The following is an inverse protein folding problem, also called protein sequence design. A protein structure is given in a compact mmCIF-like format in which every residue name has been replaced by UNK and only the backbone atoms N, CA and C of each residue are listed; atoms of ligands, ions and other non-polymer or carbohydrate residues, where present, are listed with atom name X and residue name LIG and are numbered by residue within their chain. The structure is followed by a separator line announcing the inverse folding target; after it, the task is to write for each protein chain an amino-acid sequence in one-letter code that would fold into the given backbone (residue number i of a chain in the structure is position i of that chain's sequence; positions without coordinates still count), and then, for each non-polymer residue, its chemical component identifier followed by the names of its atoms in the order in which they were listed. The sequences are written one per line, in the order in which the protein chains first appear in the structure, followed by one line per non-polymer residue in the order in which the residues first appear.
data_IF_323448703791
#
_entry.id   IF_323448703791
#
_cell.length_a   1.000
_cell.length_b   1.000
_cell.length_c   1.000
_cell.angle_alpha   90.00
_cell.angle_beta   90.00
_cell.angle_gamma   90.00
#
_symmetry.space_group_name_H-M   'P 1'
#
loop_
_entity.id
_entity.type
_entity.pdbx_description
1 polymer ?
#
# COMPACT_ATOMS: atom_id res chain seq x y z
N UNK A 1 -7.85 -9.80 -17.30
CA UNK A 1 -6.95 -9.28 -16.53
C UNK A 1 -7.19 -7.75 -15.84
N UNK A 2 -8.32 -8.07 -14.64
CA UNK A 2 -8.30 -6.57 -14.40
C UNK A 2 -7.55 -6.22 -13.03
N UNK A 3 -7.24 -4.49 -13.15
CA UNK A 3 -6.40 -4.21 -12.61
C UNK A 3 -7.14 -2.98 -12.13
N UNK A 4 -6.29 -2.11 -10.89
CA UNK A 4 -7.17 -0.75 -10.15
C UNK A 4 -5.63 -0.44 -10.32
N UNK A 5 -5.50 1.01 -10.45
CA UNK A 5 -4.88 2.25 -10.69
C UNK A 5 -4.87 3.44 -10.06
N UNK A 6 -4.23 4.11 -9.48
CA UNK A 6 -4.30 5.40 -8.49
C UNK A 6 -4.05 6.88 -9.37
N UNK A 7 -5.27 7.57 -9.82
CA UNK A 7 -5.17 8.41 -9.94
C UNK A 7 -4.83 9.98 -9.44
N UNK A 8 -3.64 10.55 -9.10
CA UNK A 8 -2.54 11.15 -8.30
C UNK A 8 -3.01 12.92 -9.10
N UNK A 9 -4.02 13.08 -10.20
CA UNK A 9 -3.77 14.73 -10.50
C UNK A 9 -4.61 15.47 -9.25
N UNK A 10 -4.85 15.01 -8.26
CA UNK A 10 -4.77 15.83 -7.02
C UNK A 10 -4.16 14.79 -5.84
N UNK A 11 -2.91 14.88 -5.37
CA UNK A 11 -1.92 15.08 -4.24
C UNK A 11 -2.17 14.26 -3.28
N UNK A 12 -3.21 15.47 -2.94
CA UNK A 12 -3.62 14.99 -1.10
C UNK A 12 -5.13 14.34 -1.23
N UNK A 13 -5.56 14.08 -2.46
CA UNK A 13 -6.99 13.38 -2.47
C UNK A 13 -6.86 12.28 -3.53
N UNK A 14 -5.86 11.05 -3.63
CA UNK A 14 -5.83 10.06 -4.69
C UNK A 14 -6.88 9.11 -4.76
N UNK A 15 -7.47 9.28 -6.30
CA UNK A 15 -8.71 8.20 -6.52
C UNK A 15 -8.22 6.61 -7.01
N UNK A 16 -8.78 6.08 -6.54
CA UNK A 16 -8.53 4.64 -7.13
C UNK A 16 -9.45 4.45 -8.15
N UNK A 17 -9.21 3.97 -9.39
CA UNK A 17 -9.60 3.82 -10.66
C UNK A 17 -9.73 2.81 -10.83
N UNK A 18 -11.05 2.09 -11.36
CA UNK A 18 -10.80 0.41 -11.80
C UNK A 18 -10.35 0.80 -13.57
N UNK A 19 -9.45 -0.20 -13.33
CA UNK A 19 -8.31 -0.29 -15.07
C UNK A 19 -7.86 1.17 -14.77
N UNK A 20 -7.88 2.34 -16.05
CA UNK A 20 -7.84 3.31 -16.59
C UNK A 20 -8.86 4.20 -16.24
N UNK A 21 -9.60 3.85 -15.56
CA UNK A 21 -10.77 4.80 -15.35
C UNK A 21 -12.21 4.62 -16.47
N UNK A 22 -12.86 5.65 -16.71
CA UNK A 22 -13.16 6.89 -15.76
C UNK A 22 -14.04 6.02 -14.39
N UNK A 23 -14.20 4.83 -14.12
CA UNK A 23 -15.14 4.34 -13.10
C UNK A 23 -14.22 4.76 -11.65
N UNK A 24 -14.61 5.04 -10.92
CA UNK A 24 -14.04 5.40 -9.55
C UNK A 24 -14.47 4.62 -8.48
N UNK A 25 -13.45 3.97 -7.41
CA UNK A 25 -14.04 3.02 -6.69
C UNK A 25 -13.89 3.44 -5.27
N UNK A 26 -12.84 4.64 -5.29
CA UNK A 26 -13.04 5.25 -3.90
C UNK A 26 -11.98 6.83 -4.08
N UNK A 27 -11.83 7.44 -3.17
CA UNK A 27 -11.07 9.08 -2.92
C UNK A 27 -10.49 8.50 -1.37
N UNK A 28 -9.27 8.98 -1.20
CA UNK A 28 -8.33 8.39 -0.44
C UNK A 28 -7.63 9.43 -0.12
N UNK A 29 -7.45 10.14 1.42
CA UNK A 29 -6.91 11.24 2.09
C UNK A 29 -5.43 10.50 3.09
N UNK A 30 -4.98 11.41 3.55
CA UNK A 30 -4.02 10.40 4.57
C UNK A 30 -4.98 10.47 5.88
N UNK A 31 -6.37 10.66 6.13
CA UNK A 31 -6.20 10.08 7.44
C UNK A 31 -8.07 9.21 6.80
N UNK A 32 -8.17 9.60 5.80
CA UNK A 32 -9.62 9.12 5.62
C UNK A 32 -9.56 8.34 4.09
N UNK A 33 -11.05 7.80 4.17
CA UNK A 33 -11.31 7.52 2.52
C UNK A 33 -12.55 7.41 2.02
N UNK A 34 -13.43 7.47 1.18
CA UNK A 34 -14.58 7.40 0.99
C UNK A 34 -14.78 6.43 -0.41
N UNK A 35 -15.41 5.41 0.30
CA UNK A 35 -14.85 4.18 -0.76
C UNK A 35 -17.12 3.36 -0.81
N UNK A 36 -17.38 3.40 -1.90
CA UNK A 36 -18.63 2.76 -2.42
C UNK A 36 -19.85 4.04 -1.75
N UNK A 37 -19.34 5.34 -1.65
CA UNK A 37 -20.32 6.14 -0.29
C UNK A 37 -20.04 5.89 1.10
N UNK A 38 -19.42 5.29 1.25
CA UNK A 38 -18.80 4.83 2.93
C UNK A 38 -17.42 5.92 3.03
N UNK A 39 -17.47 6.31 4.44
CA UNK A 39 -16.39 6.84 5.08
C UNK A 39 -15.75 6.11 5.58
N UNK A 40 -14.27 5.80 5.38
CA UNK A 40 -13.32 5.09 6.55
C UNK A 40 -12.78 5.81 6.91
N UNK A 41 -12.39 5.97 8.26
CA UNK A 41 -11.07 6.54 9.04
C UNK A 41 -9.79 5.36 8.79
N UNK A 42 -8.78 5.97 8.43
CA UNK A 42 -8.07 5.53 8.15
C UNK A 42 -6.60 6.00 9.40
N UNK A 43 -5.96 4.73 9.54
CA UNK A 43 -4.85 5.03 11.04
C UNK A 43 -3.02 3.99 10.26
N UNK A 44 -2.29 4.67 9.63
CA UNK A 44 -1.11 4.12 9.42
C UNK A 44 -0.51 3.86 10.19
N UNK A 45 0.10 2.66 10.26
CA UNK A 45 1.52 3.24 11.74
C UNK A 45 2.64 1.98 10.89
N UNK A 46 3.54 2.56 10.11
CA UNK A 46 4.52 1.49 9.16
C UNK A 46 5.29 0.51 9.91
N UNK A 47 5.56 0.66 11.46
CA UNK A 47 5.72 -0.54 12.05
C UNK A 47 5.17 -1.90 12.75
N UNK A 48 3.97 -1.50 12.73
CA UNK A 48 2.71 -2.29 13.33
C UNK A 48 1.44 -2.70 12.42
N UNK A 49 1.14 -2.16 11.36
CA UNK A 49 0.12 -2.13 10.30
C UNK A 49 -0.63 -1.00 9.75
N UNK A 50 -1.74 -1.21 9.30
CA UNK A 50 -2.72 -0.22 8.96
C UNK A 50 -3.97 -0.85 9.10
N UNK A 51 -5.04 -0.07 9.56
CA UNK A 51 -6.67 -0.43 10.04
C UNK A 51 -7.08 0.81 9.20
N UNK A 52 -8.12 0.41 8.64
CA UNK A 52 -9.43 1.46 8.32
C UNK A 52 -10.88 0.83 9.64
N UNK A 53 -11.59 2.24 9.67
CA UNK A 53 -12.52 1.46 9.96
C UNK A 53 -13.85 2.90 9.63
N UNK A 54 -15.07 1.73 9.57
CA UNK A 54 -16.47 2.38 9.52
C UNK A 54 -17.21 2.61 9.91
N UNK A 55 -17.72 3.70 10.46
CA UNK A 55 -18.75 3.83 11.50
C UNK A 55 -17.98 3.16 12.95
N UNK A 56 -16.82 3.29 13.08
CA UNK A 56 -16.21 2.82 14.17
C UNK A 56 -15.69 1.13 14.39
N UNK A 57 -16.29 0.78 13.50
CA UNK A 57 -16.43 -0.68 12.83
C UNK A 57 -14.91 -1.44 11.75
N UNK A 58 -13.72 -1.97 12.47
CA UNK A 58 -12.75 -2.09 11.67
C UNK A 58 -13.32 -2.90 10.33
N UNK A 59 -12.88 -2.39 9.41
CA UNK A 59 -13.37 -2.80 7.42
C UNK A 59 -12.33 -3.34 7.17
N UNK A 60 -10.95 -3.21 7.47
CA UNK A 60 -9.92 -3.10 6.83
C UNK A 60 -8.66 -3.37 8.03
N UNK A 61 -7.89 -4.90 7.83
CA UNK A 61 -6.57 -4.56 9.21
C UNK A 61 -5.87 -4.98 8.72
N UNK A 62 -4.68 -4.30 8.82
CA UNK A 62 -3.16 -5.11 8.10
C UNK A 62 -2.06 -5.29 9.51
N UNK A 63 -1.39 -6.78 9.82
CA UNK A 63 -1.42 -7.11 11.00
C UNK A 63 0.25 -7.24 11.28
N UNK A 64 1.26 -6.08 10.58
CA UNK A 64 2.57 -6.87 10.40
C UNK A 64 3.12 -5.23 9.68
N UNK A 65 4.93 -5.33 10.11
CA UNK A 65 5.86 -4.31 9.74
C UNK A 65 5.67 -4.14 8.02
N UNK A 66 4.80 -2.68 7.67
CA UNK A 66 4.50 -2.49 6.31
C UNK A 66 6.10 -2.53 5.39
N UNK A 67 7.19 -1.87 6.90
CA UNK A 67 8.51 -1.49 5.90
C UNK A 67 9.45 -2.82 5.88
N UNK A 68 8.93 -3.34 6.75
CA UNK A 68 9.99 -4.76 7.17
C UNK A 68 9.39 -6.46 6.77
N UNK A 69 8.59 -6.47 7.15
CA UNK A 69 7.73 -7.72 6.95
C UNK A 69 7.79 -8.36 5.56
N UNK A 70 8.13 -9.94 5.42
CA UNK A 70 8.33 -10.80 4.28
C UNK A 70 6.34 -10.96 4.23
N UNK A 71 5.61 -11.38 4.87
CA UNK A 71 4.20 -11.64 5.00
C UNK A 71 3.42 -10.87 5.45
N UNK A 72 2.50 -10.06 5.14
CA UNK A 72 1.68 -9.10 6.12
C UNK A 72 -0.11 -9.83 5.64
N UNK A 73 -0.47 -10.12 7.52
CA UNK A 73 -1.57 -11.11 6.96
C UNK A 73 -2.62 -9.69 7.07
N UNK A 74 -3.65 -9.40 6.67
CA UNK A 74 -4.54 -8.96 5.64
C UNK A 74 -6.21 -9.32 6.19
N UNK A 75 -6.68 -8.74 6.95
CA UNK A 75 -8.16 -8.69 7.36
C UNK A 75 -9.17 -8.05 6.74
N UNK A 76 -9.81 -8.08 5.94
CA UNK A 76 -11.12 -7.48 5.01
C UNK A 76 -12.63 -7.94 5.39
N UNK A 77 -13.06 -7.62 5.95
CA UNK A 77 -14.69 -7.96 7.22
C UNK A 77 -14.81 -9.10 7.49
N UNK A 78 -15.09 -10.60 6.23
CA UNK A 78 -14.93 -11.83 7.21
C UNK A 78 -13.63 -12.36 6.39
N UNK A 79 -13.34 -11.82 5.26
CA UNK A 79 -12.28 -12.79 4.36
C UNK A 79 -10.63 -12.03 4.96
N UNK A 80 -9.92 -12.99 4.49
CA UNK A 80 -8.29 -12.77 4.98
C UNK A 80 -7.59 -13.19 4.12
N UNK A 81 -6.83 -12.50 3.85
CA UNK A 81 -5.21 -12.52 2.86
C UNK A 81 -4.13 -12.45 3.54
N UNK A 82 -3.28 -12.75 3.02
CA UNK A 82 -1.74 -12.50 3.19
C UNK A 82 -1.16 -11.94 1.90
N UNK A 83 -0.26 -10.50 2.14
CA UNK A 83 0.49 -10.07 1.08
C UNK A 83 1.56 -10.98 1.40
N UNK A 84 2.52 -11.21 0.36
CA UNK A 84 3.50 -12.23 0.73
C UNK A 84 4.44 -11.44 -0.81
N UNK A 85 5.83 -10.80 0.10
CA UNK A 85 7.00 -10.78 -0.82
C UNK A 85 7.84 -11.79 -1.46
N UNK A 86 7.19 -11.78 -3.17
CA UNK A 86 8.06 -13.29 -3.56
C UNK A 86 9.79 -12.99 -3.77
N UNK A 87 10.23 -12.01 -4.00
CA UNK A 87 11.17 -11.29 -4.53
C UNK A 87 11.54 -9.73 -4.96
N UNK A 88 12.20 -9.64 -3.03
CA UNK A 88 12.52 -7.56 -3.53
C UNK A 88 11.54 -7.17 -3.69
N UNK A 89 11.39 -6.50 -4.77
CA UNK A 89 10.01 -5.63 -5.33
C UNK A 89 8.74 -6.30 -5.56
N UNK A 90 8.63 -7.43 -5.80
CA UNK A 90 7.13 -8.15 -6.29
C UNK A 90 6.66 -8.63 -5.12
N UNK A 91 5.11 -8.54 -5.38
CA UNK A 91 4.40 -9.03 -4.16
C UNK A 91 3.10 -9.48 -4.51
N UNK A 92 2.82 -10.36 -4.09
CA UNK A 92 1.38 -11.22 -4.56
C UNK A 92 0.34 -11.08 -2.96
N UNK A 93 -1.03 -11.27 -3.44
CA UNK A 93 -1.51 -11.18 -2.68
C UNK A 93 -2.54 -12.51 -2.49
N UNK A 94 -2.86 -13.40 -1.73
CA UNK A 94 -3.13 -15.05 -1.77
C UNK A 94 -4.48 -14.76 -0.44
N UNK A 95 -5.39 -15.07 -0.83
CA UNK A 95 -6.72 -15.28 -0.34
C UNK A 95 -5.73 -16.69 1.07
N UNK A 96 -7.26 -16.48 1.46
CA UNK A 96 -7.61 -17.94 3.03
C UNK A 96 -6.70 -19.41 2.30
N UNK A 97 -7.15 -19.67 1.15
CA UNK A 97 -6.61 -20.82 0.56
C UNK A 97 -5.75 -20.83 -0.04
N UNK A 98 -4.62 -19.97 -0.13
CA UNK A 98 -3.36 -19.94 -0.16
C UNK A 98 -3.15 -19.73 -1.95
N UNK A 99 -4.54 -19.14 -2.55
CA UNK A 99 -4.57 -18.91 -4.01
C UNK A 99 -4.28 -17.69 -4.54
N UNK A 100 -3.44 -17.26 -5.23
CA UNK A 100 -3.23 -15.95 -5.82
C UNK A 100 -4.55 -15.33 -6.01
N UNK A 101 -4.62 -13.99 -5.74
CA UNK A 101 -6.06 -13.30 -5.82
C UNK A 101 -5.39 -12.21 -6.81
N UNK A 102 -4.13 -11.57 -6.50
CA UNK A 102 -3.84 -10.06 -6.83
C UNK A 102 -2.19 -10.37 -6.39
N UNK A 103 -1.40 -9.59 -7.54
CA UNK A 103 0.24 -9.00 -7.53
C UNK A 103 0.09 -7.60 -7.60
N UNK A 104 1.27 -7.15 -7.25
CA UNK A 104 1.32 -5.58 -7.05
C UNK A 104 3.18 -5.71 -6.85
N UNK A 105 3.77 -4.64 -7.91
CA UNK A 105 4.98 -4.36 -8.13
C UNK A 105 5.80 -2.99 -7.52
N UNK A 106 7.10 -3.18 -7.33
CA UNK A 106 7.81 -1.64 -6.74
C UNK A 106 8.13 -1.17 -8.20
N UNK A 107 8.22 -1.97 -8.97
CA UNK A 107 9.96 -1.84 -9.86
C UNK A 107 8.72 -0.79 -10.85
N UNK A 108 9.39 -0.30 -12.21
CA UNK A 108 9.06 0.54 -13.21
C UNK A 108 8.48 1.97 -12.97
N UNK A 109 7.35 1.87 -12.14
CA UNK A 109 6.69 3.10 -11.62
C UNK A 109 6.41 3.43 -10.24
N UNK A 110 6.90 2.74 -9.30
CA UNK A 110 6.74 2.85 -7.98
C UNK A 110 5.62 3.13 -7.54
N UNK A 111 5.10 3.95 -6.61
CA UNK A 111 4.17 4.48 -6.11
C UNK A 111 3.50 5.26 -6.43
N UNK A 112 4.35 6.12 -7.85
CA UNK A 112 3.05 7.03 -8.83
C UNK A 112 2.16 6.08 -9.84
N UNK A 113 2.24 4.74 -9.64
CA UNK A 113 1.53 3.73 -10.34
C UNK A 113 1.49 2.44 -9.64
N UNK A 114 1.12 2.28 -8.22
CA UNK A 114 0.81 1.60 -7.80
C UNK A 114 -0.47 1.20 -8.23
N UNK A 115 0.10 0.02 -9.24
CA UNK A 115 -1.21 -1.04 -9.64
C UNK A 115 -1.07 -2.24 -9.12
N UNK A 116 -2.62 -2.70 -8.59
CA UNK A 116 -3.08 -4.00 -8.76
C UNK A 116 -3.57 -4.86 -9.20
N UNK A 117 -3.19 -5.87 -10.05
CA UNK A 117 -3.71 -6.64 -11.15
C UNK A 117 -4.18 -8.11 -10.45
N UNK A 118 -5.41 -8.18 -10.65
CA UNK A 118 -6.64 -9.21 -9.98
C UNK A 118 -6.08 -10.76 -11.08
N UNK A 119 -5.76 -11.87 -10.65
CA UNK A 119 -6.03 -12.86 -11.28
C UNK A 119 -7.71 -13.53 -11.63
N UNK A 120 -8.24 -13.09 -12.84
CA UNK A 120 -9.39 -14.17 -13.23
C UNK A 120 -10.26 -12.52 -13.38
N UNK A 121 -11.43 -13.15 -13.56
CA UNK A 121 -12.65 -12.25 -13.38
C UNK A 121 -13.33 -11.74 -12.26
N UNK A 122 -12.82 -10.38 -11.61
CA UNK A 122 -12.75 -9.66 -10.32
C UNK A 122 -13.93 -10.26 -10.01
N UNK A 123 -14.47 -10.89 -9.02
CA UNK A 123 -16.00 -11.37 -8.48
C UNK A 123 -15.52 -10.86 -6.78
N UNK A 124 -14.42 -10.19 -6.43
CA UNK A 124 -14.39 -8.93 -5.17
C UNK A 124 -15.08 -8.65 -5.10
N UNK A 125 -16.13 -8.47 -3.70
CA UNK A 125 -16.25 -7.22 -3.36
C UNK A 125 -15.58 -5.74 -3.52
N UNK A 126 -16.24 -4.32 -3.90
CA UNK A 126 -15.49 -3.24 -4.14
C UNK A 126 -14.59 -2.93 -2.75
N UNK A 127 -15.50 -3.20 -1.61
CA UNK A 127 -14.58 -3.02 -0.50
C UNK A 127 -13.12 -3.83 -0.67
N UNK A 128 -13.02 -5.27 -1.13
CA UNK A 128 -11.68 -5.90 -0.68
C UNK A 128 -10.96 -5.21 -1.59
N UNK A 129 -11.42 -4.76 -3.10
CA UNK A 129 -10.62 -4.41 -3.75
C UNK A 129 -9.88 -3.15 -3.48
N UNK A 130 -10.87 -2.09 -2.59
CA UNK A 130 -10.30 -0.46 -2.11
C UNK A 130 -9.37 -1.36 -1.35
N UNK A 131 -9.30 -1.96 -0.18
CA UNK A 131 -8.78 -2.15 0.79
C UNK A 131 -7.12 -2.90 0.53
N UNK A 132 -7.34 -3.87 -0.40
CA UNK A 132 -5.90 -4.25 -0.61
C UNK A 132 -5.55 -3.40 -1.48
N UNK A 133 -6.25 -2.48 -2.24
CA UNK A 133 -5.75 -1.35 -2.88
C UNK A 133 -4.80 -0.45 -2.16
N UNK A 134 -5.56 -0.24 -1.29
CA UNK A 134 -5.13 0.66 -0.44
C UNK A 134 -3.79 0.11 0.50
N UNK A 135 -3.95 -0.95 1.33
CA UNK A 135 -2.39 -1.56 2.04
C UNK A 135 -1.59 -1.61 0.90
N UNK A 136 -1.87 -2.53 -0.07
CA UNK A 136 -0.35 -2.50 -0.85
C UNK A 136 -0.12 -0.76 -1.05
N UNK A 137 -0.52 0.43 -1.31
CA UNK A 137 -0.08 1.11 -1.57
C UNK A 137 0.79 1.97 -0.28
N UNK A 138 0.00 1.72 0.76
CA UNK A 138 0.78 2.23 1.99
C UNK A 138 2.04 0.50 2.62
N UNK A 139 2.06 -0.59 1.74
CA UNK A 139 3.41 -1.09 2.13
C UNK A 139 4.57 -0.70 0.68
N UNK A 140 4.13 -0.23 -0.13
CA UNK A 140 5.29 0.71 -1.22
C UNK A 140 5.48 1.95 -0.71
N UNK A 141 4.81 2.54 -0.23
CA UNK A 141 5.04 3.77 0.58
C UNK A 141 6.09 3.68 2.10
N UNK A 142 5.72 3.03 2.89
CA UNK A 142 6.61 2.97 4.16
C UNK A 142 8.38 2.23 3.50
N UNK A 143 8.55 0.91 2.81
CA UNK A 143 9.31 1.22 2.24
C UNK A 143 10.40 1.84 1.58
N UNK A 144 9.39 2.72 0.84
CA UNK A 144 10.46 4.20 0.41
C UNK A 144 10.78 4.92 1.23
N UNK A 145 10.16 5.22 2.48
CA UNK A 145 9.98 6.33 3.90
C UNK A 145 11.84 5.58 4.39
N UNK A 146 12.05 4.52 4.34
CA UNK A 146 12.92 3.09 5.02
C UNK A 146 14.26 4.07 4.16
N UNK A 147 14.12 3.26 2.86
CA UNK A 147 15.61 3.71 1.46
C UNK A 147 15.54 5.62 2.01
N UNK A 148 14.79 6.06 1.73
CA UNK A 148 15.00 7.82 2.02
C UNK A 148 15.93 8.07 3.50
N UNK A 149 15.43 7.77 4.39
CA UNK A 149 16.10 8.32 5.39
C UNK A 149 17.39 7.29 6.09
N UNK A 150 17.59 6.14 5.21
CA UNK A 150 19.50 5.59 5.46
C UNK A 150 19.93 6.30 4.20
N UNK A 151 19.21 6.80 3.39
CA UNK A 151 20.52 7.44 2.42
C UNK A 151 21.21 9.01 3.00
N UNK A 152 20.22 9.96 3.57
CA UNK A 152 20.01 11.24 4.08
C UNK A 152 21.15 10.79 5.61
N UNK A 153 20.98 9.59 6.12
CA UNK A 153 21.68 9.41 7.05
C UNK A 153 23.27 9.26 6.37
N UNK A 154 23.45 8.67 5.70
CA UNK A 154 24.63 8.30 4.85
C UNK A 154 25.42 9.32 4.22
N UNK A 155 24.53 10.18 3.80
CA UNK A 155 25.11 11.87 3.14
C UNK A 155 25.62 12.49 4.70
N UNK A 156 24.83 12.47 5.19
CA UNK A 156 25.13 13.19 7.07
C UNK A 156 26.54 12.34 7.48
N UNK A 157 26.55 11.65 7.58
CA UNK A 157 28.01 10.86 7.75
C UNK A 157 29.58 10.86 6.81
N UNK A 158 28.70 10.97 5.64
CA UNK A 158 29.89 11.90 4.64
C UNK A 158 30.46 12.79 4.40
N UNK A 159 28.95 13.96 4.51
CA UNK A 159 29.50 14.97 4.67
C UNK A 159 30.29 15.40 6.37
N UNK A 160 29.81 14.91 7.24
CA UNK A 160 31.17 14.93 8.40
C UNK A 160 32.02 14.71 8.41
N UNK A 161 32.64 13.19 7.63
CA UNK A 161 34.15 13.06 7.48
C UNK A 161 34.61 13.88 6.38
N UNK A 162 34.14 14.20 5.39
CA UNK A 162 34.50 15.55 5.02
C UNK A 162 34.74 16.84 5.75
N UNK A 163 34.32 17.05 6.60
CA UNK A 163 34.50 18.40 7.25
C UNK A 163 35.77 18.08 8.23
N UNK A 164 35.82 16.60 9.06
CA UNK A 164 36.60 16.23 10.02
C UNK A 164 38.25 16.11 9.17
N UNK A 165 38.39 15.68 7.74
CA UNK A 165 39.46 15.77 7.30
C UNK A 165 40.09 16.89 6.78
N UNK A 166 39.12 17.57 6.78
CA UNK A 166 39.22 19.23 6.37
C UNK A 166 40.15 19.84 7.35
N UNK A 167 39.50 19.59 8.96
CA UNK A 167 40.28 19.99 10.04
C UNK A 167 41.79 19.38 10.56
N UNK A 168 41.85 18.37 9.57
CA UNK A 168 42.59 17.37 10.40
C UNK A 168 44.27 17.79 9.65
#
# INVERSE_FOLDING_TARGET
MHYVSWDRSQRDAPKLLAEAGPEVLGEFTHESATVGGQQWDLLVAPESGAVAKCNGETVVEATASLARAKEIPVHIGERSYVLVNEWGKNWVVNDAAGEKVAQFTQDHNGVRKAILEFEGETTLPATDVAGLAWVSREVLEAKKLGISNALIGTLLLFSGIIVLVMFL
#
